data_IF_543825544450
#
_entry.id   IF_543825544450
#
_cell.length_a   1.000
_cell.length_b   1.000
_cell.length_c   1.000
_cell.angle_alpha   90.00
_cell.angle_beta   90.00
_cell.angle_gamma   90.00
#
_symmetry.space_group_name_H-M   'P 1'
#
loop_
_entity.id
_entity.type
_entity.pdbx_description
1 polymer ?
#
# COMPACT_ATOMS: atom_id res chain seq x y z
N UNK A 1 -13.80 7.04 0.82
CA UNK A 1 -12.66 8.41 0.86
C UNK A 1 -11.69 7.50 1.21
N UNK A 2 -11.13 6.96 2.67
CA UNK A 2 -10.10 6.69 2.91
C UNK A 2 -9.22 5.71 2.10
N UNK A 3 -9.69 4.57 1.19
CA UNK A 3 -9.70 3.63 0.05
C UNK A 3 -8.53 4.72 -0.67
N UNK A 4 -9.11 5.98 -1.21
CA UNK A 4 -8.44 6.50 -2.34
C UNK A 4 -7.13 6.78 -2.09
N UNK A 5 -6.85 7.65 -0.92
CA UNK A 5 -5.73 8.25 -0.44
C UNK A 5 -4.91 7.04 0.39
N UNK A 6 -5.34 6.10 0.37
CA UNK A 6 -4.69 4.85 0.42
C UNK A 6 -3.69 4.22 -0.75
N UNK A 7 -4.40 4.40 -1.88
CA UNK A 7 -3.96 4.30 -3.29
C UNK A 7 -3.16 5.11 -4.29
N UNK A 8 -2.82 6.25 -2.81
CA UNK A 8 -1.85 6.98 -3.81
C UNK A 8 -2.27 8.07 -4.32
N UNK A 9 -3.71 8.83 -4.43
CA UNK A 9 -4.25 9.84 -4.99
C UNK A 9 -4.25 10.93 -4.25
N UNK A 10 -3.65 11.78 -4.68
CA UNK A 10 -3.69 13.89 -4.12
C UNK A 10 -4.24 14.41 -3.19
N UNK A 11 -4.79 14.76 -2.67
CA UNK A 11 -5.69 15.76 -1.73
C UNK A 11 -6.45 16.50 -3.26
N UNK A 12 -5.75 17.42 -4.12
CA UNK A 12 -6.45 17.68 -5.37
C UNK A 12 -7.28 17.41 -5.90
N UNK A 13 -5.87 15.69 -6.11
CA UNK A 13 -7.39 15.15 -7.20
C UNK A 13 -8.71 14.42 -6.73
N UNK A 14 -8.90 14.37 -5.18
CA UNK A 14 -9.90 13.91 -4.36
C UNK A 14 -10.70 15.00 -4.30
N UNK A 15 -10.23 16.34 -4.21
CA UNK A 15 -11.41 17.84 -4.28
C UNK A 15 -11.92 17.58 -5.45
N UNK A 16 -11.41 17.31 -6.85
CA UNK A 16 -12.03 17.34 -7.83
C UNK A 16 -13.22 16.32 -8.13
N UNK A 17 -12.56 14.92 -8.02
CA UNK A 17 -13.52 13.84 -7.74
C UNK A 17 -15.50 14.41 -6.31
N UNK A 18 -14.76 14.71 -5.48
CA UNK A 18 -16.17 15.65 -4.66
C UNK A 18 -16.80 16.01 -5.72
N UNK A 19 -16.09 17.07 -6.35
CA UNK A 19 -16.75 18.07 -7.28
C UNK A 19 -17.64 17.19 -7.98
N UNK A 20 -17.31 17.05 -8.92
CA UNK A 20 -17.77 15.46 -9.84
C UNK A 20 -18.54 15.40 -9.29
N UNK A 21 -18.73 14.95 -8.23
CA UNK A 21 -19.88 14.05 -7.84
C UNK A 21 -20.82 14.88 -7.35
N UNK A 22 -20.93 16.23 -7.36
CA UNK A 22 -21.72 17.33 -6.80
C UNK A 22 -21.73 17.59 -5.32
N UNK A 23 -20.67 17.25 -5.01
CA UNK A 23 -20.67 18.23 -3.40
C UNK A 23 -20.15 19.54 -3.82
N UNK A 24 -20.05 20.41 -2.62
CA UNK A 24 -20.27 21.53 -2.59
C UNK A 24 -19.18 21.97 -2.14
N UNK A 25 -18.48 22.74 -2.44
CA UNK A 25 -16.83 23.32 -1.93
C UNK A 25 -16.76 23.22 -0.67
N UNK A 26 -17.28 23.77 -0.11
CA UNK A 26 -17.02 24.33 1.71
C UNK A 26 -17.61 23.06 2.18
N UNK A 27 -18.38 22.25 1.71
CA UNK A 27 -18.89 20.69 2.33
C UNK A 27 -17.46 19.85 1.71
N UNK A 28 -16.61 19.59 1.05
CA UNK A 28 -15.53 19.37 0.37
C UNK A 28 -14.38 19.82 1.10
N UNK A 29 -13.80 20.73 1.17
CA UNK A 29 -13.30 21.42 2.62
C UNK A 29 -13.11 21.11 3.56
N UNK A 30 -13.94 21.14 4.55
CA UNK A 30 -14.32 20.88 5.41
C UNK A 30 -14.25 19.40 5.79
N UNK A 31 -14.91 18.64 4.84
CA UNK A 31 -14.60 16.96 4.80
C UNK A 31 -12.64 16.42 4.98
N UNK A 32 -12.14 17.57 3.99
CA UNK A 32 -10.59 17.41 3.65
C UNK A 32 -9.96 17.16 4.95
N UNK A 33 -10.35 18.68 5.32
CA UNK A 33 -9.38 19.38 6.73
C UNK A 33 -10.06 18.47 7.90
N UNK A 34 -11.04 17.86 8.01
CA UNK A 34 -11.52 16.47 8.91
C UNK A 34 -10.13 15.62 8.60
N UNK A 35 -10.45 14.79 7.60
CA UNK A 35 -9.15 13.73 6.74
C UNK A 35 -7.71 14.30 7.18
N UNK A 36 -7.59 15.68 7.29
CA UNK A 36 -6.00 15.59 7.62
C UNK A 36 -5.92 15.62 8.91
N UNK A 37 -6.65 16.45 10.17
CA UNK A 37 -6.87 16.61 10.93
C UNK A 37 -7.10 15.19 11.66
N UNK A 38 -7.79 14.40 11.10
CA UNK A 38 -7.72 12.73 11.45
C UNK A 38 -6.48 11.73 11.57
N UNK A 39 -5.78 12.47 10.01
CA UNK A 39 -4.46 12.13 9.71
C UNK A 39 -3.49 12.45 10.82
N UNK A 40 -3.77 13.35 10.94
CA UNK A 40 -2.43 13.95 12.23
C UNK A 40 -3.01 13.98 13.82
N UNK A 41 -3.99 13.13 13.44
CA UNK A 41 -4.79 12.40 15.03
C UNK A 41 -3.63 11.11 15.06
N UNK A 42 -4.16 10.24 13.90
CA UNK A 42 -3.32 9.17 13.91
C UNK A 42 -2.19 8.59 12.93
N UNK A 43 -1.66 10.44 12.76
CA UNK A 43 0.03 10.36 13.55
C UNK A 43 0.58 10.20 14.12
N UNK A 44 -0.01 10.11 15.29
CA UNK A 44 0.37 8.79 16.47
C UNK A 44 0.47 7.51 15.57
N UNK A 45 1.51 7.60 14.82
CA UNK A 45 2.07 6.53 14.26
C UNK A 45 1.86 5.07 14.61
N UNK A 46 0.46 4.65 14.27
CA UNK A 46 -0.05 3.11 14.36
C UNK A 46 1.16 2.92 13.69
N UNK A 47 1.78 2.15 14.35
CA UNK A 47 3.46 1.38 13.28
C UNK A 47 2.32 0.49 12.14
N UNK A 48 2.32 1.11 10.79
CA UNK A 48 1.66 0.48 9.66
C UNK A 48 1.94 -1.09 9.95
N UNK A 49 1.40 -2.12 10.15
CA UNK A 49 1.66 -2.89 10.49
C UNK A 49 2.59 -3.59 9.12
N UNK A 50 3.96 -4.11 10.00
CA UNK A 50 5.15 -4.49 8.95
C UNK A 50 4.47 -5.38 8.11
N UNK A 51 4.53 -5.32 6.62
CA UNK A 51 3.80 -6.15 5.49
C UNK A 51 4.38 -7.44 5.76
N UNK A 52 3.55 -8.24 5.95
CA UNK A 52 4.22 -9.55 6.30
C UNK A 52 5.26 -10.17 4.85
N UNK A 53 6.50 -10.74 4.77
CA UNK A 53 6.71 -11.14 4.05
C UNK A 53 7.78 -12.13 4.49
N UNK A 54 9.17 -12.69 3.49
CA UNK A 54 10.06 -12.99 3.97
C UNK A 54 10.91 -12.42 4.15
N UNK A 55 11.82 -12.71 5.07
CA UNK A 55 13.23 -11.93 5.13
C UNK A 55 14.18 -12.19 3.88
N UNK A 56 14.38 -10.71 3.74
CA UNK A 56 14.98 -10.93 2.37
C UNK A 56 15.98 -10.03 2.72
N UNK A 57 17.14 -9.95 3.97
CA UNK A 57 17.80 -8.71 4.12
C UNK A 57 19.56 -8.59 3.24
N UNK A 58 19.93 -10.11 3.51
CA UNK A 58 20.89 -10.64 3.12
C UNK A 58 20.67 -10.60 1.90
N UNK A 59 19.54 -10.28 0.84
CA UNK A 59 19.35 -10.43 -0.58
C UNK A 59 19.96 -12.03 -0.77
N UNK A 60 19.04 -12.92 -0.35
CA UNK A 60 18.99 -14.56 -0.63
C UNK A 60 18.28 -14.80 -1.95
N UNK A 61 18.70 -15.64 -2.92
CA UNK A 61 18.66 -15.99 -4.19
C UNK A 61 17.73 -17.16 -4.20
N UNK A 62 17.48 -17.79 -3.21
CA UNK A 62 16.75 -19.16 -2.94
C UNK A 62 16.08 -18.84 -1.21
N UNK A 63 15.07 -18.85 -1.52
CA UNK A 63 13.93 -18.98 0.08
C UNK A 63 13.31 -20.58 0.06
N UNK A 64 13.41 -21.15 1.31
CA UNK A 64 12.61 -22.49 1.85
C UNK A 64 11.35 -21.84 2.30
N UNK A 65 10.29 -22.49 1.32
CA UNK A 65 9.11 -22.25 1.56
C UNK A 65 8.42 -23.72 2.53
N UNK A 66 7.07 -23.98 2.35
CA UNK A 66 6.83 -25.54 3.43
C UNK A 66 7.56 -26.60 2.94
N UNK A 67 7.30 -26.59 1.43
CA UNK A 67 7.31 -27.83 0.32
C UNK A 67 8.74 -28.29 -0.41
N UNK A 68 9.16 -26.62 -0.85
CA UNK A 68 9.96 -26.75 -2.13
C UNK A 68 10.72 -24.93 -1.79
N UNK A 69 12.36 -25.20 -2.47
CA UNK A 69 12.74 -23.87 -2.74
C UNK A 69 12.25 -23.30 -3.90
N UNK A 70 12.17 -21.87 -3.42
CA UNK A 70 11.42 -21.11 -3.64
C UNK A 70 12.66 -19.65 -4.76
N UNK A 71 12.76 -19.35 -6.16
CA UNK A 71 14.23 -18.74 -6.00
C UNK A 71 13.20 -16.93 -6.16
N UNK A 72 14.06 -16.40 -5.87
CA UNK A 72 14.01 -14.68 -5.52
C UNK A 72 15.09 -14.21 -7.05
N UNK A 73 13.81 -13.74 -7.94
CA UNK A 73 14.14 -13.37 -9.41
C UNK A 73 14.38 -12.18 -9.31
N UNK A 74 13.77 -11.21 -8.74
CA UNK A 74 13.66 -9.53 -8.02
C UNK A 74 13.48 -9.09 -6.85
N UNK A 75 14.30 -8.09 -6.80
CA UNK A 75 13.07 -7.12 -5.65
C UNK A 75 13.63 -5.78 -5.89
N UNK A 76 12.06 -5.27 -5.48
CA UNK A 76 11.67 -3.66 -5.62
C UNK A 76 11.42 -3.13 -4.33
N UNK A 77 12.47 -2.33 -3.66
CA UNK A 77 12.14 -2.03 -2.31
C UNK A 77 10.51 -0.50 -2.32
N UNK A 78 10.68 0.18 -3.04
CA UNK A 78 9.81 1.18 -2.92
C UNK A 78 8.62 1.55 -4.15
N UNK A 79 8.23 1.19 -5.00
CA UNK A 79 7.23 -0.01 -4.22
C UNK A 79 7.65 -1.31 -3.91
N UNK A 80 7.15 -2.04 -2.32
CA UNK A 80 7.24 -3.03 -2.27
C UNK A 80 7.45 -4.18 -3.54
N UNK A 81 7.61 -4.98 -4.31
CA UNK A 81 7.68 -5.89 -5.52
C UNK A 81 9.05 -6.79 -5.13
N UNK A 82 8.45 -7.78 -5.24
CA UNK A 82 9.19 -8.84 -5.04
C UNK A 82 8.61 -10.49 -6.47
N UNK A 83 9.69 -10.52 -6.95
CA UNK A 83 9.59 -12.10 -8.15
C UNK A 83 9.94 -13.17 -7.67
N UNK A 84 8.77 -14.06 -7.48
CA UNK A 84 9.50 -15.21 -7.09
C UNK A 84 9.36 -16.54 -8.60
N UNK A 85 10.39 -17.33 -8.56
CA UNK A 85 10.37 -18.40 -9.35
C UNK A 85 9.90 -19.46 -8.95
N UNK A 86 9.46 -20.45 -9.72
CA UNK A 86 9.06 -21.78 -8.87
C UNK A 86 8.52 -21.81 -7.78
N UNK A 87 7.49 -20.47 -7.60
CA UNK A 87 6.47 -20.56 -6.71
C UNK A 87 5.45 -21.70 -6.58
N UNK A 88 4.64 -22.16 -7.18
CA UNK A 88 3.60 -23.17 -7.41
C UNK A 88 4.26 -23.92 -8.79
N UNK A 89 3.65 -25.56 -8.38
CA UNK A 89 3.74 -26.40 -8.96
C UNK A 89 2.90 -26.57 -10.80
N UNK A 90 2.95 -27.21 -11.24
CA UNK A 90 1.99 -27.45 -12.45
C UNK A 90 0.65 -27.87 -11.97
N UNK A 91 0.72 -28.15 -10.90
CA UNK A 91 -0.46 -28.71 -10.31
C UNK A 91 -1.46 -27.83 -9.38
N UNK A 92 -1.13 -27.00 -9.24
CA UNK A 92 -1.29 -25.86 -8.12
C UNK A 92 -2.23 -24.60 -8.83
#
# INVERSE_FOLDING_TARGET
MAAQLAAGHSVPALRASMRAAGWHDDVADAALAELESNAAADAVVTPQRAMPGPDLESAPLEIMAADRRVRVLQTMRHPRVIVFGNLLDDEE
#
